data_IF_521851850633
#
_entry.id   IF_521851850633
#
_cell.length_a   1.000
_cell.length_b   1.000
_cell.length_c   1.000
_cell.angle_alpha   90.00
_cell.angle_beta   90.00
_cell.angle_gamma   90.00
#
_symmetry.space_group_name_H-M   'P 1'
#
loop_
_entity.id
_entity.type
_entity.pdbx_description
1 polymer ?
#
# COMPACT_ATOMS: atom_id res chain seq x y z
N UNK A 1 10.80 -3.68 2.20
CA UNK A 1 10.64 -4.56 0.34
C UNK A 1 10.81 -3.05 -0.26
N UNK A 2 11.32 -2.96 -1.61
CA UNK A 2 11.67 -1.85 -2.54
C UNK A 2 10.19 -1.66 -3.08
N UNK A 3 9.29 -0.59 -3.04
CA UNK A 3 8.23 -0.56 -3.25
C UNK A 3 8.26 -0.12 -4.91
N UNK A 4 9.27 0.33 -5.40
CA UNK A 4 9.84 1.34 -6.58
C UNK A 4 9.44 -0.30 -7.38
N UNK A 5 10.01 -1.21 -7.07
CA UNK A 5 10.12 -2.29 -7.83
C UNK A 5 8.70 -3.02 -8.41
N UNK A 6 7.83 -2.69 -7.40
CA UNK A 6 6.40 -3.12 -7.93
C UNK A 6 5.63 -2.51 -8.99
N UNK A 7 5.63 -4.04 -9.48
CA UNK A 7 4.92 -3.72 -11.52
C UNK A 7 3.53 -3.93 -10.76
N UNK A 8 2.92 -4.81 -10.83
CA UNK A 8 1.37 -5.53 -10.31
C UNK A 8 1.50 -6.21 -9.28
N UNK A 9 0.18 -5.88 -8.61
CA UNK A 9 -0.52 -6.28 -7.28
C UNK A 9 -0.79 -8.14 -7.11
N UNK A 10 0.21 -8.86 -8.12
CA UNK A 10 -0.53 -10.21 -8.26
C UNK A 10 0.00 -10.92 -7.21
N UNK A 11 1.28 -10.14 -6.51
CA UNK A 11 2.34 -10.74 -5.58
C UNK A 11 1.89 -10.60 -4.33
N UNK A 12 0.36 -9.66 -4.08
CA UNK A 12 -0.45 -9.54 -3.21
C UNK A 12 -0.80 -11.00 -2.89
N UNK A 13 -1.06 -11.82 -3.77
CA UNK A 13 -2.11 -12.99 -3.74
C UNK A 13 -1.98 -13.55 -2.94
N UNK A 14 -0.19 -14.27 -2.72
CA UNK A 14 0.15 -15.40 -1.77
C UNK A 14 0.69 -14.64 -0.28
N UNK A 15 0.62 -13.22 0.04
CA UNK A 15 1.17 -12.86 1.03
C UNK A 15 0.34 -13.12 2.58
N UNK A 16 0.57 -13.67 3.18
CA UNK A 16 0.08 -13.54 4.71
C UNK A 16 -1.13 -12.66 5.45
N UNK A 17 -1.71 -12.47 6.10
CA UNK A 17 -2.08 -10.82 7.27
C UNK A 17 -0.64 -10.02 7.54
N UNK A 18 0.32 -10.85 8.14
CA UNK A 18 1.36 -10.34 8.90
C UNK A 18 2.13 -9.76 7.53
N UNK A 19 2.44 -10.28 6.96
CA UNK A 19 3.20 -9.28 5.62
C UNK A 19 2.38 -8.35 4.53
N UNK A 20 1.08 -8.44 4.63
CA UNK A 20 0.64 -7.46 4.26
C UNK A 20 0.49 -6.07 5.09
N UNK A 21 0.29 -6.27 6.24
CA UNK A 21 0.09 -5.50 7.20
C UNK A 21 1.68 -4.64 7.18
N UNK A 22 3.07 -5.20 7.36
CA UNK A 22 4.47 -4.84 7.18
C UNK A 22 4.13 -3.62 5.64
N UNK A 23 3.60 -4.44 4.69
CA UNK A 23 3.49 -4.06 3.29
C UNK A 23 3.09 -2.49 3.92
N UNK A 24 1.78 -2.25 4.51
CA UNK A 24 1.21 -1.57 4.37
C UNK A 24 1.91 -0.52 5.48
N UNK A 25 2.32 -0.39 6.32
CA UNK A 25 3.52 0.06 7.35
C UNK A 25 4.23 0.65 5.93
N UNK A 26 5.21 -0.18 5.28
CA UNK A 26 6.10 0.87 4.32
C UNK A 26 5.01 1.57 3.27
N UNK A 27 3.78 1.45 2.98
CA UNK A 27 3.66 2.21 2.02
C UNK A 27 3.05 3.84 2.60
N UNK A 28 2.72 3.88 4.14
CA UNK A 28 2.17 5.10 4.91
C UNK A 28 3.65 5.59 4.81
N UNK A 29 4.76 4.76 5.24
CA UNK A 29 5.84 5.32 5.33
C UNK A 29 6.28 6.33 4.53
N UNK A 30 6.36 5.76 3.44
CA UNK A 30 6.49 6.20 1.41
C UNK A 30 5.52 7.52 1.34
N UNK A 31 4.97 7.12 1.96
CA UNK A 31 3.35 8.58 1.70
C UNK A 31 3.91 9.57 2.26
N UNK A 32 4.04 9.23 3.47
CA UNK A 32 4.45 10.57 4.74
C UNK A 32 5.45 11.33 3.90
N UNK A 33 6.86 10.47 3.72
CA UNK A 33 8.32 11.15 3.14
C UNK A 33 7.86 11.80 2.11
N UNK A 34 7.20 11.42 1.18
CA UNK A 34 6.59 11.66 -0.68
C UNK A 34 6.31 12.95 -0.35
N UNK A 35 4.94 13.08 0.51
CA UNK A 35 3.79 14.27 0.73
C UNK A 35 4.56 15.28 1.67
N UNK A 36 5.29 15.10 2.77
CA UNK A 36 5.17 15.69 3.99
C UNK A 36 6.20 17.16 3.14
N UNK A 37 7.04 16.72 1.85
CA UNK A 37 7.79 18.00 1.50
C UNK A 37 6.90 19.01 0.59
N UNK A 38 5.05 18.87 0.41
CA UNK A 38 4.88 19.49 -0.70
C UNK A 38 3.45 19.86 0.19
N UNK A 39 3.04 19.86 1.33
CA UNK A 39 2.02 20.24 2.52
C UNK A 39 0.55 19.91 1.74
N UNK A 40 0.27 18.61 1.62
CA UNK A 40 -1.22 18.46 1.05
C UNK A 40 -1.59 17.26 1.89
N UNK A 41 -3.21 17.10 1.81
CA UNK A 41 -3.75 16.22 2.68
C UNK A 41 -3.22 14.90 2.60
N UNK A 42 -2.88 14.47 3.43
CA UNK A 42 -2.08 13.26 3.45
C UNK A 42 -2.86 12.36 4.62
N UNK A 43 -4.14 12.99 5.21
CA UNK A 43 -5.08 11.94 5.89
C UNK A 43 -6.10 11.13 5.20
N UNK A 44 -6.35 11.40 3.99
CA UNK A 44 -7.17 10.30 3.30
C UNK A 44 -6.39 9.19 2.60
N UNK A 45 -5.20 9.78 2.00
CA UNK A 45 -4.37 8.70 1.10
C UNK A 45 -3.75 7.27 2.71
N UNK A 46 -3.45 8.19 3.81
CA UNK A 46 -3.53 7.05 4.66
C UNK A 46 -4.56 5.85 5.22
N UNK A 47 -5.47 6.87 5.01
CA UNK A 47 -7.02 5.80 5.27
C UNK A 47 -7.35 4.40 4.75
N UNK A 48 -6.92 5.00 3.79
CA UNK A 48 -7.18 3.97 2.46
C UNK A 48 -6.07 2.32 2.09
N UNK A 49 -4.90 2.52 2.31
CA UNK A 49 -3.71 1.82 2.07
C UNK A 49 -4.44 -0.08 2.66
N UNK A 50 -4.63 -0.31 3.80
CA UNK A 50 -5.38 -1.45 4.35
C UNK A 50 -6.54 -1.30 2.94
N UNK A 51 -7.33 -0.62 3.09
CA UNK A 51 -8.62 -1.10 2.28
C UNK A 51 -8.17 -1.77 1.07
N UNK A 52 -7.47 -1.14 0.12
CA UNK A 52 -6.97 -1.20 -1.55
C UNK A 52 -5.73 -2.48 -1.21
N UNK A 53 -5.25 -2.81 -0.46
CA UNK A 53 -4.40 -3.76 0.06
C UNK A 53 -5.24 -5.00 0.07
N UNK A 54 -6.31 -5.20 1.10
CA UNK A 54 -7.28 -5.85 1.20
C UNK A 54 -8.37 -6.44 0.23
N UNK A 55 -8.63 -5.21 -0.91
CA UNK A 55 -9.60 -5.24 -2.29
C UNK A 55 -8.52 -6.33 -3.22
N UNK A 56 -7.67 -5.90 -3.34
CA UNK A 56 -6.45 -6.63 -4.06
C UNK A 56 -6.10 -7.56 -3.82
N UNK A 57 -6.25 -8.29 -2.68
CA UNK A 57 -5.85 -9.49 -2.27
C UNK A 57 -6.74 -10.72 -2.20
N UNK A 58 -8.20 -10.31 -1.73
CA UNK A 58 -9.47 -10.56 -1.67
C UNK A 58 -10.31 -10.44 -3.14
N UNK A 59 -10.19 -9.37 -3.60
CA UNK A 59 -11.10 -9.58 -4.82
C UNK A 59 -10.21 -9.57 -6.55
N UNK A 60 -8.67 -9.42 -6.32
CA UNK A 60 -7.64 -10.03 -7.79
C UNK A 60 -8.00 -8.78 -8.30
N UNK A 61 -8.33 -7.26 -7.78
CA UNK A 61 -8.66 -6.03 -8.72
C UNK A 61 -8.00 -5.69 -9.42
N UNK A 62 -8.78 -5.44 -10.68
CA UNK A 62 -8.20 -5.04 -11.72
C UNK A 62 -6.48 -4.79 -12.43
N UNK A 63 -5.83 -5.39 -13.47
CA UNK A 63 -5.02 -4.76 -13.92
C UNK A 63 -5.29 -3.99 -14.95
#
# INVERSE_FOLDING_TARGET
MDLLKIKDPAFLKDMTIPEMEELAAEIRKFLIESTSVTGGHIGPNLGVVELTIALHHALQAIR
#
